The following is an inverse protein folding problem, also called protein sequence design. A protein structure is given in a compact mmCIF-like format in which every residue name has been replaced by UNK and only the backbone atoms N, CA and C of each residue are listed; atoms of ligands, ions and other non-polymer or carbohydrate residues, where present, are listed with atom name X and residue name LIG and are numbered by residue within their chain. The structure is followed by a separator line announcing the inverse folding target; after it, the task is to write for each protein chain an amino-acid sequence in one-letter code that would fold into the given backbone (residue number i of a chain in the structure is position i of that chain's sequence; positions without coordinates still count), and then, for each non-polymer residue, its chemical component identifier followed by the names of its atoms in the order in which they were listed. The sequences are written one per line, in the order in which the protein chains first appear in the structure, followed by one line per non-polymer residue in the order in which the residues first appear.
data_IF_989963119287
#
_entry.id   IF_989963119287
#
_cell.length_a   1.000
_cell.length_b   1.000
_cell.length_c   1.000
_cell.angle_alpha   90.00
_cell.angle_beta   90.00
_cell.angle_gamma   90.00
#
_symmetry.space_group_name_H-M   'P 1'
#
loop_
_entity.id
_entity.type
_entity.pdbx_description
1 polymer ?
#
# COMPACT_ATOMS: atom_id res chain seq x y z
N UNK A 1 -10.02 -7.76 12.05
CA UNK A 1 -10.72 -7.58 10.70
C UNK A 1 -11.63 -6.41 10.94
N UNK A 2 -12.81 -6.40 11.71
CA UNK A 2 -13.13 -5.01 10.79
C UNK A 2 -12.35 -3.71 11.31
N UNK A 3 -12.02 -3.60 12.36
CA UNK A 3 -11.08 -2.66 12.47
C UNK A 3 -9.92 -2.05 11.40
N UNK A 4 -9.41 -3.20 11.08
CA UNK A 4 -8.30 -2.93 9.72
C UNK A 4 -8.90 -2.45 8.52
N UNK A 5 -10.16 -3.03 8.04
CA UNK A 5 -10.79 -2.21 7.12
C UNK A 5 -11.44 -1.13 7.19
N UNK A 6 -11.76 -0.84 8.74
CA UNK A 6 -12.08 0.40 8.90
C UNK A 6 -11.08 1.35 8.62
N UNK A 7 -9.63 0.68 8.86
CA UNK A 7 -8.33 1.80 9.13
C UNK A 7 -8.08 2.07 7.41
N UNK A 8 -8.53 0.64 6.84
CA UNK A 8 -7.99 1.46 5.45
C UNK A 8 -8.85 2.00 4.24
N UNK A 9 -10.15 2.01 4.86
CA UNK A 9 -11.30 2.79 4.36
C UNK A 9 -11.09 4.46 5.02
N UNK A 10 -10.72 4.63 5.54
CA UNK A 10 -10.72 6.07 6.36
C UNK A 10 -9.32 6.54 5.85
N UNK A 11 -8.68 6.13 4.65
CA UNK A 11 -7.64 6.51 4.00
C UNK A 11 -7.71 7.22 2.82
N UNK A 12 -7.32 8.52 2.36
CA UNK A 12 -8.14 9.01 1.28
C UNK A 12 -6.99 8.96 0.12
N UNK A 13 -6.37 7.76 0.24
CA UNK A 13 -5.62 7.50 -1.38
C UNK A 13 -5.64 5.54 -1.28
N UNK A 14 -5.52 5.50 -2.38
CA UNK A 14 -5.66 3.60 -2.60
C UNK A 14 -4.73 3.23 -1.55
N UNK A 15 -5.86 1.99 -1.09
CA UNK A 15 -4.39 1.34 0.13
C UNK A 15 -4.64 0.20 0.42
N UNK A 16 -3.75 -0.85 0.53
CA UNK A 16 -3.71 -2.50 1.12
C UNK A 16 -3.20 -2.60 2.11
N UNK A 17 -3.83 -3.47 2.65
CA UNK A 17 -3.03 -3.56 3.78
C UNK A 17 -2.60 -5.34 3.47
N UNK A 18 -1.65 -5.60 4.16
CA UNK A 18 -0.96 -7.21 3.93
C UNK A 18 -1.21 -7.98 5.50
N UNK A 19 -1.04 -9.27 5.58
CA UNK A 19 -0.95 -9.62 7.08
C UNK A 19 0.16 -9.84 7.09
N UNK A 20 0.97 -10.98 8.71
CA UNK A 20 2.17 -10.94 8.53
C UNK A 20 2.94 -12.02 7.59
N UNK A 21 1.44 -12.31 7.34
CA UNK A 21 1.94 -13.99 6.50
C UNK A 21 2.16 -13.08 4.98
N UNK A 22 2.27 -11.78 4.75
CA UNK A 22 2.18 -11.47 3.40
C UNK A 22 0.74 -11.87 2.47
N UNK A 23 -0.13 -11.73 3.05
CA UNK A 23 -1.37 -12.25 2.48
C UNK A 23 -2.39 -10.73 2.31
N UNK A 24 -2.77 -10.59 1.32
CA UNK A 24 -3.83 -9.13 1.35
C UNK A 24 -5.10 -9.77 2.05
N UNK A 25 -5.23 -8.71 3.25
CA UNK A 25 -6.18 -8.95 4.43
C UNK A 25 -7.19 -7.92 4.29
N UNK A 26 -6.95 -6.73 3.70
CA UNK A 26 -7.80 -5.40 3.45
C UNK A 26 -7.54 -4.77 2.58
N UNK A 27 -8.36 -4.29 1.76
CA UNK A 27 -8.33 -3.01 0.51
C UNK A 27 -9.38 -1.75 0.84
N UNK A 28 -9.14 -1.01 0.71
CA UNK A 28 -10.21 0.38 0.48
C UNK A 28 -10.63 0.36 -0.61
N UNK A 29 -11.64 1.10 -0.92
CA UNK A 29 -12.66 1.05 -2.39
C UNK A 29 -11.35 1.86 -3.32
N UNK A 30 -11.08 2.88 -3.35
CA UNK A 30 -9.62 3.50 -3.78
C UNK A 30 -8.72 2.38 -4.99
N UNK A 31 -8.51 1.29 -3.87
CA UNK A 31 -7.41 -0.35 -4.03
C UNK A 31 -7.98 -0.90 -5.13
N UNK A 32 -9.50 -0.96 -4.47
CA UNK A 32 -9.88 -2.31 -5.48
C UNK A 32 -9.97 -1.85 -6.94
N UNK A 33 -10.09 0.16 -7.07
CA UNK A 33 -10.45 0.27 -8.69
C UNK A 33 -9.08 0.03 -9.53
N UNK A 34 -8.24 0.05 -8.62
CA UNK A 34 -6.82 -0.06 -9.35
C UNK A 34 -6.10 -2.09 -9.10
N UNK A 35 -6.34 -2.60 -8.54
CA UNK A 35 -5.96 -4.26 -8.23
C UNK A 35 -6.74 -5.19 -8.56
N UNK A 36 -8.26 -4.47 -8.34
CA UNK A 36 -9.93 -5.29 -8.58
C UNK A 36 -9.74 -6.37 -7.23
N UNK A 37 -10.73 -7.01 -7.29
CA UNK A 37 -11.54 -7.62 -5.96
C UNK A 37 -10.50 -8.77 -5.84
N UNK A 38 -9.96 -9.28 -6.87
CA UNK A 38 -9.54 -10.78 -6.97
C UNK A 38 -8.19 -10.80 -6.10
N UNK A 39 -7.04 -9.99 -5.86
CA UNK A 39 -5.93 -10.42 -4.87
C UNK A 39 -6.19 -10.12 -3.58
N UNK A 40 -7.85 -10.03 -3.26
CA UNK A 40 -7.58 -9.77 -1.55
C UNK A 40 -7.49 -11.97 -1.35
N UNK A 41 -6.75 -11.67 0.01
CA UNK A 41 -6.44 -13.55 0.23
C UNK A 41 -5.74 -14.31 -0.20
N UNK A 42 -4.58 -13.83 -1.56
CA UNK A 42 -3.86 -13.85 -1.70
C UNK A 42 -2.23 -13.50 -1.28
N UNK A 43 -1.48 -14.29 -1.48
CA UNK A 43 0.08 -13.61 -0.92
C UNK A 43 0.64 -12.48 -1.86
N UNK A 44 1.34 -11.59 -1.45
CA UNK A 44 1.68 -10.44 -2.16
C UNK A 44 2.50 -10.99 -3.56
N UNK A 45 2.92 -12.01 -3.49
CA UNK A 45 3.79 -12.43 -5.04
C UNK A 45 2.74 -12.65 -5.96
N UNK A 46 1.47 -13.40 -5.66
CA UNK A 46 0.38 -13.52 -6.86
C UNK A 46 -0.43 -12.41 -6.94
N UNK A 47 -0.39 -11.32 -5.77
CA UNK A 47 -1.15 -10.34 -5.92
C UNK A 47 -0.93 -9.31 -6.79
N UNK A 48 0.68 -8.90 -6.86
CA UNK A 48 0.86 -7.88 -7.63
C UNK A 48 2.29 -8.44 -8.47
N UNK A 49 1.82 -7.81 -9.53
CA UNK A 49 2.99 -8.32 -10.80
C UNK A 49 4.30 -7.69 -11.24
N UNK A 50 4.23 -6.53 -10.62
CA UNK A 50 5.07 -5.25 -11.33
C UNK A 50 6.54 -5.45 -10.28
N UNK A 51 7.45 -5.72 -10.92
CA UNK A 51 9.29 -6.23 -9.77
C UNK A 51 9.43 -5.12 -9.05
N UNK A 52 9.10 -3.99 -9.17
CA UNK A 52 9.75 -2.83 -8.25
C UNK A 52 8.29 -3.19 -7.17
N UNK A 53 7.36 -2.78 -7.55
CA UNK A 53 6.52 -3.22 -6.08
C UNK A 53 7.04 -4.21 -5.13
N UNK A 54 7.13 -5.31 -5.48
CA UNK A 54 7.44 -6.97 -5.13
C UNK A 54 8.46 -6.77 -4.66
N UNK A 55 9.71 -5.87 -4.74
CA UNK A 55 10.78 -5.69 -4.53
C UNK A 55 10.86 -5.00 -3.32
N UNK A 56 10.17 -4.08 -3.47
CA UNK A 56 9.69 -2.98 -2.19
C UNK A 56 8.91 -3.26 -1.44
N UNK A 57 8.05 -4.69 -1.18
CA UNK A 57 7.92 -5.18 -0.21
C UNK A 57 8.21 -5.89 0.47
N UNK A 58 9.12 -6.73 -0.47
CA UNK A 58 10.04 -7.48 0.37
C UNK A 58 11.13 -6.90 1.35
N UNK A 59 11.91 -5.53 0.61
CA UNK A 59 12.61 -4.86 1.62
C UNK A 59 11.72 -4.72 3.08
N UNK A 60 10.54 -4.32 2.49
CA UNK A 60 9.90 -3.48 3.83
C UNK A 60 9.74 -4.88 4.76
N UNK A 61 9.62 -5.83 4.68
CA UNK A 61 8.92 -6.71 5.26
C UNK A 61 10.55 -7.24 5.64
N UNK A 62 11.47 -7.06 5.29
CA UNK A 62 12.74 -7.95 5.80
C UNK A 62 13.42 -6.87 6.48
N UNK A 63 13.48 -5.82 5.62
CA UNK A 63 14.37 -4.54 7.25
C UNK A 63 13.81 -3.55 7.37
N UNK A 64 12.46 -4.04 7.85
CA UNK A 64 10.95 -3.01 8.29
C UNK A 64 11.32 -1.59 7.82
N UNK A 65 10.54 -0.54 8.67
CA UNK A 65 10.81 0.84 8.02
C UNK A 65 9.91 1.38 6.47
N UNK A 66 10.04 1.89 5.77
CA UNK A 66 9.52 2.39 4.73
C UNK A 66 9.97 2.02 3.72
N UNK A 67 9.56 1.44 2.50
CA UNK A 67 10.02 1.32 1.11
C UNK A 67 9.13 2.21 0.10
N UNK A 68 9.92 2.88 -1.24
CA UNK A 68 8.69 3.22 -1.90
C UNK A 68 9.22 2.31 -3.77
N UNK A 69 8.18 2.63 -4.34
CA UNK A 69 8.50 2.02 -5.78
C UNK A 69 7.58 2.98 -6.52
N UNK A 70 7.66 2.79 -7.92
CA UNK A 70 7.26 2.88 -8.88
C UNK A 70 6.45 2.40 -8.84
N UNK A 71 4.61 2.63 -9.65
CA UNK A 71 3.62 1.56 -9.58
C UNK A 71 2.74 2.03 -10.97
N UNK A 72 2.69 1.20 -12.18
CA UNK A 72 2.19 1.96 -13.66
C UNK A 72 0.62 1.21 -13.13
N UNK A 73 -0.57 1.80 -13.27
CA UNK A 73 -2.39 2.27 -12.99
C UNK A 73 -2.65 2.11 -14.85
N UNK A 74 -3.35 1.78 -14.62
CA UNK A 74 -4.73 2.07 -15.76
C UNK A 74 -5.79 2.69 -15.43
N UNK A 75 -6.16 3.67 -15.76
CA UNK A 75 -7.79 4.65 -15.93
C UNK A 75 -8.67 4.77 -16.99
N UNK A 76 -9.67 5.69 -17.09
CA UNK A 76 -9.93 5.65 -18.25
C UNK A 76 -9.07 6.31 -18.68
N UNK A 77 -8.63 7.06 -18.84
CA UNK A 77 -7.71 8.06 -19.59
C UNK A 77 -6.68 7.42 -19.69
N UNK A 78 -6.18 6.06 -19.69
CA UNK A 78 -4.88 5.56 -20.00
C UNK A 78 -4.00 5.22 -18.53
N UNK A 79 -2.73 5.15 -19.26
CA UNK A 79 -1.64 4.79 -18.03
C UNK A 79 -1.95 5.74 -17.54
N UNK A 80 -1.39 5.42 -15.47
CA UNK A 80 -1.53 6.95 -14.79
C UNK A 80 0.31 6.06 -13.86
N UNK A 81 0.77 6.88 -13.86
CA UNK A 81 2.35 6.70 -12.64
C UNK A 81 1.81 7.33 -11.72
N UNK A 82 2.60 6.26 -10.75
CA UNK A 82 2.00 6.31 -9.31
C UNK A 82 3.09 6.03 -8.77
N UNK A 83 3.01 6.45 -7.36
CA UNK A 83 4.30 5.86 -6.68
C UNK A 83 3.81 5.20 -5.18
N UNK A 84 4.52 3.87 -5.09
CA UNK A 84 3.59 3.22 -3.62
C UNK A 84 4.86 3.19 -2.67
N UNK A 85 4.06 3.57 -1.18
CA UNK A 85 4.34 3.47 -0.41
C UNK A 85 4.44 2.36 0.53
N UNK A 86 5.09 1.67 0.95
CA UNK A 86 5.35 0.30 1.46
C UNK A 86 5.71 0.65 3.07
N UNK A 87 4.65 0.72 3.63
CA UNK A 87 5.22 1.23 5.53
C UNK A 87 5.46 -0.72 5.97
N UNK A 88 6.31 -0.93 7.05
CA UNK A 88 6.12 -2.05 7.69
C UNK A 88 5.93 -1.37 9.36
N UNK A 89 4.46 -2.25 9.43
CA UNK A 89 4.17 -2.15 10.69
C UNK A 89 4.51 -2.50 12.20
N UNK A 90 5.21 -3.79 12.04
CA UNK A 90 5.91 -3.99 12.80
C UNK A 90 6.13 -5.91 12.71
N UNK A 91 7.10 -6.27 13.10
CA UNK A 91 7.28 -7.56 13.32
C UNK A 91 6.93 -8.55 13.22
N UNK A 92 5.43 -8.78 13.20
CA UNK A 92 4.20 -9.60 13.02
C UNK A 92 3.17 -9.01 13.11
N UNK A 93 2.74 -8.13 12.52
CA UNK A 93 1.96 -6.89 11.85
C UNK A 93 1.10 -6.66 10.85
N UNK A 94 2.60 -7.02 9.98
CA UNK A 94 2.13 -6.74 8.36
C UNK A 94 2.55 -5.41 8.05
N UNK A 95 2.01 -4.88 6.58
CA UNK A 95 2.44 -3.73 5.78
C UNK A 95 1.57 -3.25 4.88
N UNK A 96 1.32 -1.85 5.53
CA UNK A 96 0.47 -0.94 4.77
C UNK A 96 0.85 -0.55 3.45
N UNK A 97 0.47 -0.81 1.83
CA UNK A 97 0.94 -0.34 0.74
C UNK A 97 -0.23 1.05 0.47
N UNK A 98 0.31 2.34 0.31
CA UNK A 98 -0.22 3.63 -0.43
C UNK A 98 0.23 4.36 -1.45
N UNK A 99 -0.53 3.99 -2.29
CA UNK A 99 -0.27 4.71 -3.71
C UNK A 99 -1.12 6.00 -3.91
N UNK A 100 0.22 6.91 -4.79
CA UNK A 100 0.03 8.15 -4.83
C UNK A 100 -0.05 8.91 -6.36
N UNK A 101 -0.56 9.50 -6.49
CA UNK A 101 -0.43 10.08 -8.06
C UNK A 101 1.23 10.75 -8.18
N UNK A 102 1.85 10.32 -9.19
CA UNK A 102 3.35 11.39 -9.20
C UNK A 102 3.10 12.43 -9.74
N UNK A 103 1.99 12.91 -9.97
CA UNK A 103 1.83 13.81 -10.71
C UNK A 103 1.76 14.98 -9.49
N UNK A 104 0.91 14.67 -8.62
CA UNK A 104 1.14 15.68 -7.70
C UNK A 104 2.56 16.22 -7.35
N UNK A 105 2.14 17.31 -6.69
CA UNK A 105 3.16 18.45 -6.02
C UNK A 105 4.08 17.57 -4.89
N UNK A 106 5.37 17.74 -4.89
CA UNK A 106 6.60 17.65 -4.28
C UNK A 106 5.70 17.49 -2.55
N UNK A 107 5.62 18.84 -1.99
CA UNK A 107 4.83 19.24 -1.09
C UNK A 107 3.38 17.93 -1.03
N UNK A 108 2.69 17.53 -1.76
CA UNK A 108 1.57 16.84 -1.11
C UNK A 108 2.03 15.66 -1.29
N UNK A 109 3.06 15.43 -2.09
CA UNK A 109 3.73 13.55 -1.86
C UNK A 109 3.81 13.65 -0.66
N UNK A 110 4.98 14.11 0.04
CA UNK A 110 5.32 14.57 0.95
C UNK A 110 4.59 14.21 2.26
N UNK A 111 3.46 14.97 1.95
CA UNK A 111 2.32 15.18 3.07
C UNK A 111 1.95 13.93 3.43
N UNK A 112 1.39 13.16 2.24
CA UNK A 112 1.12 11.53 2.08
C UNK A 112 1.84 10.94 2.46
N UNK A 113 2.76 10.64 2.44
CA UNK A 113 4.20 9.47 2.71
C UNK A 113 4.42 10.00 3.93
N UNK A 114 3.99 11.27 4.71
CA UNK A 114 3.90 11.17 6.53
C UNK A 114 2.94 10.62 6.99
N UNK A 115 1.78 10.83 6.10
CA UNK A 115 0.67 10.43 6.47
C UNK A 115 0.80 8.51 6.77
N UNK A 116 1.15 7.93 5.84
CA UNK A 116 1.23 6.92 5.50
C UNK A 116 2.14 6.48 7.13
N UNK A 117 3.45 7.18 7.69
CA UNK A 117 4.46 6.75 8.39
C UNK A 117 3.37 6.87 9.61
N UNK A 118 2.69 8.37 9.95
CA UNK A 118 2.32 7.90 11.36
C UNK A 118 0.88 7.25 11.05
N UNK A 119 0.00 6.58 10.33
CA UNK A 119 -1.07 5.37 10.69
C UNK A 119 -0.17 4.45 10.94
N UNK A 120 1.22 3.79 10.27
CA UNK A 120 1.98 2.65 10.60
C UNK A 120 2.22 3.03 12.00
N UNK A 121 3.00 4.04 12.69
CA UNK A 121 3.29 3.96 14.26
C UNK A 121 2.28 3.99 14.82
N UNK A 122 0.98 4.93 14.86
CA UNK A 122 -0.36 4.22 15.34
C UNK A 122 -0.68 2.91 15.47
N UNK A 123 -0.53 2.34 14.78
CA UNK A 123 -1.09 0.51 14.26
C UNK A 123 0.33 -0.15 15.35
N UNK A 124 1.20 0.27 15.87
CA UNK A 124 2.39 -0.95 16.33
C UNK A 124 1.84 0.03 17.99
N UNK A 125 1.11 1.00 17.95
CA UNK A 125 0.84 1.13 20.06
C UNK A 125 -0.09 0.15 19.99
#
# INVERSE_FOLDING_TARGET
MAMKNRLVDALPLPAVLLGSDGRVVAMNSLAKTIFGLRIEGLHFTSAFRQPALLEAIDSAIRDGGQTYAPYLAKDARGDIALEATCGSLGPDAGLLICLEDRTATKAAGQMRRDFVANVSHELRT
#
